data_IF_091532599615
#
_entry.id   IF_091532599615
#
_cell.length_a   1.000
_cell.length_b   1.000
_cell.length_c   1.000
_cell.angle_alpha   90.00
_cell.angle_beta   90.00
_cell.angle_gamma   90.00
#
_symmetry.space_group_name_H-M   'P 1'
#
loop_
_entity.id
_entity.type
_entity.pdbx_description
1 polymer ?
#
# COMPACT_ATOMS: atom_id res chain seq x y z
N UNK A 1 -11.34 -5.67 -20.44
CA UNK A 1 -10.13 -6.15 -19.85
C UNK A 1 -10.23 -5.19 -18.28
N UNK A 2 -10.34 -5.75 -17.34
CA UNK A 2 -9.72 -4.54 -16.27
C UNK A 2 -8.59 -4.27 -15.99
N UNK A 3 -7.98 -2.81 -15.88
CA UNK A 3 -7.01 -2.14 -15.75
C UNK A 3 -7.37 -1.96 -14.62
N UNK A 4 -5.69 -2.47 -13.51
CA UNK A 4 -5.40 -2.00 -12.13
C UNK A 4 -3.77 -1.18 -12.17
N UNK A 5 -4.35 -0.64 -11.83
CA UNK A 5 -3.10 0.93 -11.37
C UNK A 5 -2.96 1.26 -10.48
N UNK A 6 -1.31 0.78 -9.24
CA UNK A 6 -1.36 1.18 -8.50
C UNK A 6 -0.31 2.55 -8.21
N UNK A 7 -1.11 3.31 -7.26
CA UNK A 7 -0.09 4.71 -7.10
C UNK A 7 -0.17 5.26 -5.42
N UNK A 8 0.61 5.99 -5.16
CA UNK A 8 1.19 6.76 -3.83
C UNK A 8 0.88 7.76 -4.18
N UNK A 9 -0.04 8.40 -3.40
CA UNK A 9 -0.56 9.62 -3.10
C UNK A 9 -0.39 10.64 -1.54
N UNK A 10 0.66 10.77 -1.35
CA UNK A 10 1.41 11.62 0.31
C UNK A 10 1.48 10.23 1.13
N UNK A 11 1.91 9.29 0.74
CA UNK A 11 2.35 8.04 1.46
C UNK A 11 1.33 7.15 1.45
N UNK A 12 0.18 7.26 0.95
CA UNK A 12 -1.51 5.98 0.60
C UNK A 12 -1.31 5.25 -0.66
N UNK A 13 -1.50 3.80 0.02
CA UNK A 13 -1.45 3.35 -1.47
C UNK A 13 -2.45 3.56 -1.80
N UNK A 14 -2.90 3.66 -3.47
CA UNK A 14 -4.39 3.84 -3.78
C UNK A 14 -4.32 2.70 -4.85
N UNK A 15 -5.22 2.12 -5.69
CA UNK A 15 -5.67 1.93 -6.67
C UNK A 15 -6.92 2.23 -7.64
N UNK A 16 -6.07 2.80 -9.00
CA UNK A 16 -6.64 2.83 -9.83
C UNK A 16 -7.94 1.77 -10.64
N UNK A 17 -8.75 1.66 -10.49
CA UNK A 17 -9.68 0.48 -11.35
C UNK A 17 -10.17 1.63 -12.87
N UNK A 18 -9.67 1.10 -13.84
CA UNK A 18 -10.46 1.76 -15.26
C UNK A 18 -10.58 0.22 -16.15
N UNK A 19 -11.62 0.88 -17.28
CA UNK A 19 -11.90 -0.19 -18.12
C UNK A 19 -13.00 -1.15 -17.54
N UNK A 20 -13.73 -1.89 -18.29
CA UNK A 20 -14.66 -2.84 -18.31
C UNK A 20 -14.39 -3.99 -16.85
N UNK A 21 -15.13 -4.15 -15.97
CA UNK A 21 -14.70 -5.38 -15.30
C UNK A 21 -15.01 -6.81 -15.93
N UNK A 22 -13.80 -7.27 -15.55
CA UNK A 22 -13.54 -8.57 -16.76
C UNK A 22 -13.43 -9.97 -15.82
N UNK A 23 -13.43 -9.80 -14.37
CA UNK A 23 -13.38 -11.05 -13.65
C UNK A 23 -14.45 -11.75 -13.16
N UNK A 24 -14.58 -13.05 -12.88
CA UNK A 24 -15.28 -14.07 -12.61
C UNK A 24 -16.31 -13.85 -11.33
N UNK A 25 -15.70 -13.46 -10.39
CA UNK A 25 -15.96 -12.77 -9.11
C UNK A 25 -15.03 -11.82 -8.56
N UNK A 26 -15.87 -11.55 -7.63
CA UNK A 26 -15.33 -9.79 -6.58
C UNK A 26 -14.11 -10.30 -6.26
N UNK A 27 -13.96 -12.06 -5.62
CA UNK A 27 -12.43 -12.75 -5.09
C UNK A 27 -11.49 -12.07 -6.53
N UNK A 28 -11.88 -12.81 -7.26
CA UNK A 28 -10.62 -12.11 -8.36
C UNK A 28 -10.52 -11.22 -8.87
N UNK A 29 -11.22 -9.90 -8.49
CA UNK A 29 -11.08 -8.72 -8.81
C UNK A 29 -10.40 -8.20 -7.51
N UNK A 30 -10.36 -8.68 -6.41
CA UNK A 30 -9.56 -8.30 -5.19
C UNK A 30 -8.17 -8.94 -5.21
N UNK A 31 -8.04 -10.10 -5.57
CA UNK A 31 -6.82 -10.83 -5.70
C UNK A 31 -5.79 -9.95 -6.24
N UNK A 32 -6.31 -9.61 -7.60
CA UNK A 32 -5.40 -8.97 -8.95
C UNK A 32 -4.84 -7.34 -8.06
N UNK A 33 -6.23 -6.79 -7.68
CA UNK A 33 -5.78 -5.55 -6.86
C UNK A 33 -4.83 -5.58 -6.09
N UNK A 34 -5.07 -6.64 -4.99
CA UNK A 34 -3.99 -6.87 -3.56
C UNK A 34 -2.47 -7.13 -4.11
N UNK A 35 -2.45 -8.41 -5.18
CA UNK A 35 -0.97 -8.51 -5.88
C UNK A 35 -0.71 -7.30 -6.69
N UNK A 36 -1.22 -6.15 -7.12
CA UNK A 36 -0.74 -4.95 -7.85
C UNK A 36 -0.22 -3.91 -6.61
N UNK A 37 -0.95 -3.67 -5.33
CA UNK A 37 -0.44 -3.11 -4.06
C UNK A 37 1.33 -3.88 -3.94
N UNK A 38 0.99 -5.27 -3.45
CA UNK A 38 1.91 -5.58 -2.97
C UNK A 38 2.94 -5.96 -3.80
N UNK A 39 3.14 -5.46 -5.18
CA UNK A 39 4.01 -5.48 -6.58
C UNK A 39 4.56 -4.12 -6.94
N UNK A 40 3.76 -3.22 -6.50
CA UNK A 40 4.09 -1.89 -6.08
C UNK A 40 4.96 -1.44 -4.93
N UNK A 41 4.80 -2.16 -4.31
CA UNK A 41 5.41 -1.91 -2.54
C UNK A 41 6.90 -1.71 -2.27
N UNK A 42 7.77 -2.01 -3.65
CA UNK A 42 8.96 -2.49 -3.66
C UNK A 42 9.95 -1.56 -3.40
N UNK A 43 9.26 0.01 -3.61
CA UNK A 43 9.62 1.55 -2.81
C UNK A 43 9.98 1.88 -1.29
N UNK A 44 8.67 1.36 -0.94
CA UNK A 44 7.85 1.84 0.19
C UNK A 44 9.19 0.86 1.51
N UNK A 45 10.06 1.82 1.89
CA UNK A 45 10.86 1.97 3.36
C UNK A 45 9.67 1.85 4.16
N UNK A 46 9.47 0.91 4.74
CA UNK A 46 8.31 1.13 6.03
C UNK A 46 9.06 2.46 6.77
N UNK A 47 7.69 3.19 6.58
CA UNK A 47 7.87 4.65 7.93
C UNK A 47 8.54 4.18 9.10
N UNK A 48 9.92 4.18 9.14
CA UNK A 48 10.51 4.01 10.36
C UNK A 48 9.60 4.74 11.71
N UNK A 49 9.26 4.34 12.31
CA UNK A 49 8.18 4.98 13.35
C UNK A 49 9.56 5.79 14.56
N UNK A 50 9.00 6.84 14.64
CA UNK A 50 10.15 7.74 15.34
C UNK A 50 10.48 6.69 16.31
N UNK A 51 11.86 6.33 16.78
CA UNK A 51 12.39 6.19 17.61
C UNK A 51 12.07 7.08 19.01
N UNK A 52 11.33 6.01 19.76
CA UNK A 52 11.02 6.76 21.50
C UNK A 52 12.51 7.11 21.90
N UNK A 53 11.88 8.35 21.78
CA UNK A 53 13.49 9.53 22.53
C UNK A 53 13.17 8.98 24.43
N UNK A 54 14.31 8.17 24.29
CA UNK A 54 14.77 7.72 25.38
C UNK A 54 14.94 9.12 26.47
N UNK A 55 13.37 9.58 27.29
CA UNK A 55 13.91 10.85 28.16
C UNK A 55 15.41 9.93 29.28
N UNK A 56 16.10 10.91 28.89
CA UNK A 56 17.29 11.14 29.86
C UNK A 56 16.90 11.65 31.06
N UNK A 57 16.88 10.48 32.25
CA UNK A 57 17.08 10.43 33.60
C UNK A 57 18.23 10.55 33.72
N UNK A 58 18.61 11.52 33.41
CA UNK A 58 19.56 11.93 34.69
C UNK A 58 19.35 12.23 36.01
N UNK A 59 19.62 11.50 36.98
CA UNK A 59 19.50 11.56 38.56
C UNK A 59 20.36 12.88 39.03
N UNK A 60 19.55 13.64 40.04
CA UNK A 60 19.97 14.72 40.41
C UNK A 60 21.67 13.88 41.47
#
# INVERSE_FOLDING_TARGET
>A
MTQVEPLIVGGIPLVRLSGTVTERSGAELASKVMSAIFYSSHEARPLSLQQPRLADKTPP
#
